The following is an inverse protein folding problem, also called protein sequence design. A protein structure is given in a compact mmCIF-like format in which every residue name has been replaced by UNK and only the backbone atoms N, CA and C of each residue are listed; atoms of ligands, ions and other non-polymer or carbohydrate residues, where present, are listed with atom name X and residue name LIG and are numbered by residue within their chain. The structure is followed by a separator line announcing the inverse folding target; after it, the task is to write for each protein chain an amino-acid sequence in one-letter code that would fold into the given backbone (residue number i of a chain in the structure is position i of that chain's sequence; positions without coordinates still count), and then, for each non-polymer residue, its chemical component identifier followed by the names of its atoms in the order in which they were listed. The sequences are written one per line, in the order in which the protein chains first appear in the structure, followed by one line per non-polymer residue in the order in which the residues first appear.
data_IF_135138731339
#
_entry.id   IF_135138731339
#
_cell.length_a   1.000
_cell.length_b   1.000
_cell.length_c   1.000
_cell.angle_alpha   90.00
_cell.angle_beta   90.00
_cell.angle_gamma   90.00
#
_symmetry.space_group_name_H-M   'P 1'
#
loop_
_entity.id
_entity.type
_entity.pdbx_description
1 polymer ?
#
# COMPACT_ATOMS: atom_id res chain seq x y z
N UNK A 1 47.08 51.75 59.37
CA UNK A 1 47.81 50.52 59.86
C UNK A 1 46.01 49.51 60.16
N UNK A 2 46.45 48.56 59.33
CA UNK A 2 45.06 47.64 59.32
C UNK A 2 43.61 48.29 58.71
N UNK A 3 42.81 47.26 57.68
CA UNK A 3 42.14 47.48 56.58
C UNK A 3 40.39 47.24 56.03
N UNK A 4 40.27 47.86 55.69
CA UNK A 4 39.09 48.07 55.02
C UNK A 4 38.72 46.61 54.41
N UNK A 5 37.43 45.66 54.92
CA UNK A 5 37.10 44.76 53.98
C UNK A 5 35.84 45.19 53.49
N UNK A 6 35.41 44.65 52.26
CA UNK A 6 34.25 44.80 51.20
C UNK A 6 33.38 43.75 52.12
N UNK A 7 31.68 43.94 51.46
CA UNK A 7 31.12 43.22 52.16
C UNK A 7 29.95 43.20 50.80
N UNK A 8 30.31 42.03 49.62
CA UNK A 8 29.19 41.95 48.59
C UNK A 8 28.20 41.02 48.71
N UNK A 9 27.40 41.50 48.52
CA UNK A 9 26.06 40.89 48.90
C UNK A 9 25.33 40.07 47.37
N UNK A 10 25.58 38.41 47.83
CA UNK A 10 24.96 37.56 47.24
C UNK A 10 23.37 37.76 46.79
N UNK A 11 22.87 37.95 46.09
CA UNK A 11 21.46 37.86 45.54
C UNK A 11 21.16 36.17 45.47
N UNK A 12 20.03 35.86 45.87
CA UNK A 12 19.50 34.51 45.48
C UNK A 12 18.49 34.68 44.90
N UNK A 13 18.37 34.21 43.46
CA UNK A 13 17.34 34.22 42.21
C UNK A 13 16.30 32.97 42.86
N UNK A 14 15.58 32.97 42.61
CA UNK A 14 14.64 32.04 42.94
C UNK A 14 14.22 31.96 41.55
N UNK A 15 14.44 30.64 41.08
CA UNK A 15 14.40 30.42 39.59
C UNK A 15 13.23 29.42 39.90
N UNK A 16 12.24 29.75 39.12
CA UNK A 16 11.10 28.77 38.81
C UNK A 16 11.06 27.12 38.45
N UNK A 17 10.91 26.16 39.43
CA UNK A 17 11.19 24.72 39.02
C UNK A 17 9.64 24.16 38.19
N UNK A 18 8.56 25.25 37.44
CA UNK A 18 7.49 25.26 37.05
C UNK A 18 7.47 24.65 35.52
N UNK A 19 8.62 24.82 35.21
CA UNK A 19 8.95 24.57 33.37
C UNK A 19 9.20 23.26 33.00
N UNK A 20 10.24 22.50 33.45
CA UNK A 20 10.87 21.59 33.28
C UNK A 20 9.81 20.58 33.50
N UNK A 21 9.02 20.21 34.80
CA UNK A 21 7.94 19.10 35.06
C UNK A 21 6.79 18.90 33.26
N UNK A 22 6.89 20.15 32.77
CA UNK A 22 5.70 20.12 31.47
C UNK A 22 6.04 19.95 30.55
N UNK A 23 7.96 19.65 30.05
CA UNK A 23 8.38 19.35 29.07
C UNK A 23 8.70 17.44 29.22
N UNK A 24 8.93 17.40 30.21
CA UNK A 24 9.90 16.03 30.83
C UNK A 24 8.24 15.18 30.79
N UNK A 25 7.03 15.50 30.97
CA UNK A 25 5.67 14.47 31.10
C UNK A 25 5.64 14.61 29.67
N UNK A 26 5.46 15.61 28.80
CA UNK A 26 5.42 15.94 27.54
C UNK A 26 6.23 14.93 26.50
N UNK A 27 7.55 14.67 27.58
CA UNK A 27 8.59 13.88 26.02
C UNK A 27 8.26 12.45 26.55
N UNK A 28 8.05 12.06 28.20
CA UNK A 28 7.55 10.82 28.43
C UNK A 28 6.46 10.69 27.34
N UNK A 29 5.17 11.02 27.18
CA UNK A 29 3.74 11.18 26.83
C UNK A 29 4.29 10.30 24.95
N UNK A 30 5.19 11.30 24.51
CA UNK A 30 5.26 11.36 23.10
C UNK A 30 5.98 9.84 22.68
N UNK A 31 7.39 9.83 23.46
CA UNK A 31 7.93 8.13 23.64
C UNK A 31 7.42 7.48 23.89
N UNK A 32 6.42 6.86 24.89
CA UNK A 32 4.69 5.92 24.80
C UNK A 32 4.61 5.45 23.72
N UNK A 33 4.40 6.68 22.95
CA UNK A 33 3.37 6.41 21.80
C UNK A 33 4.21 6.38 20.40
N UNK A 34 5.56 6.13 20.58
CA UNK A 34 6.60 6.11 19.40
C UNK A 34 6.57 7.41 18.47
N UNK A 35 6.04 8.34 19.35
CA UNK A 35 5.99 9.75 17.73
C UNK A 35 7.02 10.67 18.71
N UNK A 36 8.31 10.54 19.44
CA UNK A 36 9.56 11.16 19.68
C UNK A 36 10.51 10.41 18.30
N UNK A 37 9.95 9.98 17.55
CA UNK A 37 10.45 9.57 16.54
C UNK A 37 11.01 10.43 15.02
N UNK A 38 11.77 10.47 14.35
CA UNK A 38 12.05 11.58 13.02
C UNK A 38 10.93 10.32 12.36
N UNK A 39 9.81 11.67 11.48
CA UNK A 39 8.53 11.13 11.00
C UNK A 39 9.41 10.61 9.77
N UNK A 40 8.81 9.47 9.46
CA UNK A 40 8.80 8.94 8.61
C UNK A 40 8.87 9.73 7.26
N UNK A 41 9.66 9.58 6.47
CA UNK A 41 9.18 9.47 5.05
C UNK A 41 8.27 9.43 4.04
N UNK A 42 8.82 9.31 2.55
CA UNK A 42 7.78 8.63 1.61
C UNK A 42 8.46 7.32 1.89
N UNK A 43 7.89 6.13 0.80
CA UNK A 43 8.00 5.07 0.40
C UNK A 43 8.26 3.88 1.89
N UNK A 44 7.36 4.10 2.54
CA UNK A 44 7.53 2.87 3.88
C UNK A 44 6.08 2.72 3.84
N UNK A 45 5.82 1.79 5.30
CA UNK A 45 5.00 1.09 5.65
C UNK A 45 4.88 1.31 6.89
N UNK A 46 4.02 1.97 7.45
CA UNK A 46 3.84 2.17 9.20
C UNK A 46 3.22 1.59 10.02
N UNK A 47 3.57 0.68 10.67
CA UNK A 47 2.25 -0.13 11.46
C UNK A 47 2.07 0.32 12.33
N UNK A 48 0.72 0.52 12.97
CA UNK A 48 0.64 1.15 14.55
C UNK A 48 -0.24 0.50 14.82
N UNK A 49 -0.99 0.52 16.40
CA UNK A 49 -2.03 -0.11 17.30
C UNK A 49 -2.37 1.20 18.10
N UNK A 50 -3.83 0.85 18.03
CA UNK A 50 -5.25 2.07 19.07
C UNK A 50 -5.80 0.80 20.18
N UNK A 51 -4.59 1.11 21.25
CA UNK A 51 -5.06 -0.20 22.66
C UNK A 51 -6.15 0.34 23.08
N UNK A 52 -6.91 1.36 22.80
CA UNK A 52 -7.73 1.75 23.81
C UNK A 52 -9.06 1.72 22.58
N UNK A 53 -8.88 1.60 21.06
CA UNK A 53 -10.05 0.84 20.22
C UNK A 53 -9.76 -0.51 19.89
N UNK A 54 -8.93 -1.19 20.66
CA UNK A 54 -8.88 -2.55 20.09
C UNK A 54 -8.59 -2.83 18.78
N UNK A 55 -7.73 -1.34 18.47
CA UNK A 55 -7.56 -1.86 16.70
C UNK A 55 -6.30 -1.59 16.33
N UNK A 56 -5.55 -2.42 15.29
CA UNK A 56 -4.39 -2.50 14.68
C UNK A 56 -4.33 -1.91 13.30
N UNK A 57 -3.48 -1.01 12.54
CA UNK A 57 -3.30 -0.74 11.51
C UNK A 57 -2.25 -0.76 10.62
N UNK A 58 -1.90 -0.01 9.44
CA UNK A 58 -1.02 0.37 8.86
C UNK A 58 -1.31 1.72 8.51
N UNK A 59 -0.07 2.47 7.96
CA UNK A 59 -0.20 3.97 6.90
C UNK A 59 0.38 3.46 5.67
N UNK A 60 0.36 3.69 4.78
CA UNK A 60 1.61 3.09 3.53
C UNK A 60 1.67 4.74 2.90
N UNK A 61 2.60 4.99 2.54
CA UNK A 61 3.07 6.49 1.77
C UNK A 61 4.13 6.31 0.64
N UNK A 62 3.75 6.64 -0.46
CA UNK A 62 4.57 5.85 -1.82
C UNK A 62 4.51 6.98 -1.76
N UNK A 63 6.01 7.55 -2.71
CA UNK A 63 6.51 8.31 -3.42
C UNK A 63 7.13 8.38 -4.91
N UNK A 64 8.92 8.42 -4.50
CA UNK A 64 9.68 8.32 -5.33
C UNK A 64 9.68 6.44 -6.24
N UNK A 65 9.27 5.49 -5.24
CA UNK A 65 8.81 4.21 -6.09
C UNK A 65 7.87 4.17 -6.65
N UNK A 66 6.42 4.72 -6.22
CA UNK A 66 5.56 4.79 -7.25
C UNK A 66 5.75 5.40 -8.56
N UNK A 67 5.95 7.10 -8.16
CA UNK A 67 6.04 7.47 -9.67
C UNK A 67 7.18 6.86 -10.64
N UNK A 68 7.99 6.34 -9.93
CA UNK A 68 8.90 4.97 -11.06
C UNK A 68 8.22 4.23 -12.08
N UNK A 69 7.18 3.11 -11.20
CA UNK A 69 6.28 2.14 -11.50
C UNK A 69 5.60 2.73 -12.27
N UNK A 70 4.52 4.23 -12.28
CA UNK A 70 3.62 4.53 -13.60
C UNK A 70 4.59 5.50 -14.48
N UNK A 71 5.48 5.78 -14.28
CA UNK A 71 5.86 6.66 -15.57
C UNK A 71 7.02 5.79 -16.52
N UNK A 72 7.38 4.60 -15.81
CA UNK A 72 8.09 3.81 -17.23
C UNK A 72 7.14 3.53 -18.39
N UNK A 73 5.78 3.31 -18.33
CA UNK A 73 4.72 2.75 -19.38
C UNK A 73 4.12 3.70 -19.94
N UNK A 74 4.48 5.01 -19.36
CA UNK A 74 3.35 5.90 -19.73
C UNK A 74 1.85 5.61 -20.35
N UNK A 75 1.38 5.28 -19.15
CA UNK A 75 -0.31 5.45 -18.72
C UNK A 75 -1.09 6.14 -18.52
N UNK A 76 -2.13 6.32 -19.95
CA UNK A 76 -3.27 7.33 -19.18
C UNK A 76 -3.57 7.36 -17.38
N UNK A 77 -3.71 8.87 -17.45
CA UNK A 77 -3.64 9.02 -16.11
C UNK A 77 -4.95 8.44 -15.24
N UNK A 78 -5.88 7.59 -15.71
CA UNK A 78 -7.09 7.05 -14.96
C UNK A 78 -6.36 5.92 -14.45
N UNK A 79 -5.97 5.44 -15.36
CA UNK A 79 -5.03 3.60 -15.03
C UNK A 79 -3.94 4.12 -14.58
N UNK A 80 -2.97 4.84 -14.91
CA UNK A 80 -1.99 5.17 -13.31
C UNK A 80 -2.20 5.21 -11.99
N UNK A 81 -3.36 6.26 -12.05
CA UNK A 81 -4.41 5.90 -10.75
C UNK A 81 -4.50 4.99 -10.38
N UNK A 82 -5.47 4.08 -10.62
CA UNK A 82 -6.17 2.62 -10.60
C UNK A 82 -5.20 1.84 -10.22
N UNK A 83 -3.71 1.56 -10.65
CA UNK A 83 -2.12 0.90 -10.76
C UNK A 83 -1.61 1.36 -8.99
N UNK A 84 -1.96 2.56 -9.22
CA UNK A 84 -1.45 2.91 -7.83
C UNK A 84 -2.10 2.89 -6.26
N UNK A 85 -3.44 2.80 -6.66
CA UNK A 85 -4.49 2.00 -5.84
C UNK A 85 -4.09 0.39 -5.32
N UNK A 86 -3.41 0.21 -6.77
CA UNK A 86 -3.54 -1.39 -6.04
C UNK A 86 -2.04 -1.58 -5.42
N UNK A 87 -0.96 -0.69 -6.11
CA UNK A 87 0.49 -0.87 -5.47
C UNK A 87 0.31 -0.72 -3.87
N UNK A 88 -0.73 0.33 -3.63
CA UNK A 88 -0.34 0.91 -1.83
C UNK A 88 -1.75 -0.48 -1.20
N UNK A 89 -2.63 -1.17 -1.81
CA UNK A 89 -3.46 -1.96 -1.20
C UNK A 89 -2.28 -3.08 -1.01
N UNK A 90 -1.25 -3.35 -2.32
CA UNK A 90 -0.38 -4.60 -1.94
C UNK A 90 0.34 -4.37 -0.80
N UNK A 91 1.11 -3.11 -1.07
CA UNK A 91 1.95 -2.90 0.14
C UNK A 91 1.20 -3.11 1.59
N UNK A 92 0.07 -2.27 2.34
CA UNK A 92 -0.89 -2.13 2.91
C UNK A 92 -1.02 -4.33 3.40
N UNK A 93 -1.48 -4.45 2.31
CA UNK A 93 -2.40 -6.35 2.70
C UNK A 93 -0.81 -7.17 2.89
N UNK A 94 0.25 -7.18 2.08
CA UNK A 94 1.01 -7.73 1.78
C UNK A 94 2.22 -7.89 3.11
N UNK A 95 2.34 -5.82 3.42
CA UNK A 95 3.15 -6.19 4.81
C UNK A 95 2.16 -6.75 6.00
N UNK A 96 0.95 -6.79 6.12
CA UNK A 96 0.31 -7.20 7.20
C UNK A 96 0.48 -8.86 7.13
N UNK A 97 0.97 -9.80 6.44
CA UNK A 97 1.01 -11.02 6.45
C UNK A 97 2.70 -11.16 6.61
N UNK A 98 2.59 -12.37 7.92
CA UNK A 98 3.86 -12.46 8.49
C UNK A 98 4.46 -13.59 7.31
N UNK A 99 5.17 -13.83 5.94
CA UNK A 99 5.56 -14.68 5.40
C UNK A 99 6.73 -14.44 5.23
N UNK A 100 7.55 -15.21 4.08
CA UNK A 100 8.94 -15.21 3.60
C UNK A 100 8.21 -15.95 2.30
N UNK A 101 8.66 -14.87 1.15
CA UNK A 101 8.60 -14.92 -0.53
C UNK A 101 7.47 -13.93 -0.99
N UNK A 102 6.79 -14.17 -1.90
CA UNK A 102 5.87 -13.17 -2.76
C UNK A 102 4.56 -12.77 -2.41
N UNK A 103 3.61 -12.31 -2.28
CA UNK A 103 2.58 -11.59 -2.31
C UNK A 103 2.42 -11.34 -3.78
N UNK A 104 1.44 -11.60 -4.22
CA UNK A 104 0.92 -11.04 -5.53
C UNK A 104 -0.71 -10.82 -5.56
N UNK A 105 -0.79 -9.56 -5.61
CA UNK A 105 -2.18 -8.97 -5.88
C UNK A 105 -2.27 -8.75 -7.64
N UNK A 106 -3.44 -9.51 -7.81
CA UNK A 106 -3.81 -9.81 -9.50
C UNK A 106 -5.15 -9.62 -9.67
N UNK A 107 -5.65 -9.07 -10.61
CA UNK A 107 -7.13 -8.33 -10.87
C UNK A 107 -7.39 -8.75 -12.68
N UNK A 108 -8.16 -10.03 -12.48
CA UNK A 108 -8.81 -9.94 -14.38
C UNK A 108 -9.93 -9.69 -14.23
N UNK A 109 -9.92 -8.76 -15.10
CA UNK A 109 -11.92 -8.55 -15.41
C UNK A 109 -12.04 -7.89 -16.82
N UNK A 110 -13.17 -7.46 -17.59
CA UNK A 110 -13.86 -7.41 -18.49
C UNK A 110 -13.80 -5.77 -19.11
N UNK A 111 -13.58 -4.98 -17.96
CA UNK A 111 -13.36 -3.27 -18.18
C UNK A 111 -11.97 -2.93 -19.06
N UNK A 112 -12.26 -1.70 -19.22
CA UNK A 112 -10.88 -1.20 -20.26
C UNK A 112 -9.48 -1.33 -19.44
N UNK A 113 -9.67 -1.68 -18.36
CA UNK A 113 -8.54 -2.33 -17.84
C UNK A 113 -8.37 -3.77 -17.43
N UNK A 114 -7.82 -4.43 -18.09
CA UNK A 114 -8.21 -5.87 -18.07
C UNK A 114 -7.29 -6.71 -17.35
N UNK A 115 -6.05 -6.47 -16.73
CA UNK A 115 -5.35 -6.83 -16.28
C UNK A 115 -4.28 -6.09 -15.26
N UNK A 116 -4.51 -5.88 -13.81
CA UNK A 116 -3.19 -5.68 -12.93
C UNK A 116 -2.77 -6.81 -12.08
N UNK A 117 -1.14 -6.44 -12.14
CA UNK A 117 -0.52 -7.23 -11.02
C UNK A 117 0.50 -6.67 -10.81
N UNK A 118 0.35 -6.91 -8.96
CA UNK A 118 1.29 -6.09 -8.29
C UNK A 118 2.10 -7.03 -7.63
N UNK A 119 3.23 -7.61 -7.71
CA UNK A 119 4.30 -7.87 -6.84
C UNK A 119 4.68 -7.07 -5.48
N UNK A 120 4.65 -7.75 -4.33
CA UNK A 120 5.72 -7.71 -2.88
C UNK A 120 6.19 -8.53 -2.51
N UNK A 121 7.92 -8.72 -3.48
CA UNK A 121 8.72 -9.60 -2.35
C UNK A 121 9.67 -9.05 -1.56
N UNK A 122 8.77 -10.14 0.13
CA UNK A 122 8.81 -9.22 1.00
C UNK A 122 10.45 -9.82 1.36
N UNK A 123 10.98 -8.40 2.22
CA UNK A 123 9.89 -7.47 3.06
C UNK A 123 9.57 -6.35 2.01
N UNK A 124 10.56 -5.76 1.26
CA UNK A 124 10.49 -4.54 0.77
C UNK A 124 10.25 -4.54 -0.68
N UNK A 125 10.37 -5.55 -1.61
CA UNK A 125 10.09 -5.13 -3.36
C UNK A 125 9.04 -4.91 -3.89
N UNK A 126 8.96 -3.88 -4.46
CA UNK A 126 7.45 -3.98 -4.61
C UNK A 126 7.67 -3.62 -6.62
N UNK A 127 6.97 -4.26 -6.74
CA UNK A 127 6.49 -3.89 -8.85
C UNK A 127 5.29 -4.41 -9.09
N UNK A 128 4.90 -3.25 -9.70
CA UNK A 128 3.39 -3.30 -10.57
C UNK A 128 3.12 -3.18 -12.40
N UNK A 129 2.00 -3.53 -12.92
CA UNK A 129 2.10 -2.95 -14.10
C UNK A 129 0.26 -3.19 -14.34
N UNK A 130 0.22 -2.62 -15.40
CA UNK A 130 -1.29 -2.93 -16.08
C UNK A 130 -1.53 -2.97 -17.13
N UNK A 131 -2.15 -3.95 -18.07
CA UNK A 131 -2.94 -3.56 -19.06
C UNK A 131 -4.26 -3.35 -19.58
N UNK A 132 -4.46 -2.93 -20.87
CA UNK A 132 -5.54 -2.17 -21.11
C UNK A 132 -5.95 -2.09 -22.57
N UNK A 133 -7.32 -1.86 -22.59
CA UNK A 133 -7.76 -1.25 -24.06
C UNK A 133 -7.31 0.01 -24.32
N UNK A 134 -6.48 0.94 -25.21
CA UNK A 134 -6.43 1.79 -25.14
C UNK A 134 -7.31 2.67 -25.62
N UNK A 135 -8.13 2.07 -26.54
CA UNK A 135 -9.30 2.67 -27.34
C UNK A 135 -10.68 2.50 -26.51
N UNK A 136 -10.88 1.88 -25.48
CA UNK A 136 -11.49 1.83 -24.62
C UNK A 136 -10.91 2.57 -23.77
N UNK A 137 -10.17 2.99 -22.85
CA UNK A 137 -9.59 3.56 -22.17
C UNK A 137 -9.96 5.30 -22.81
N UNK A 138 -9.30 5.26 -23.53
CA UNK A 138 -9.42 7.00 -24.74
C UNK A 138 -11.32 7.03 -24.57
N UNK A 139 -12.04 6.27 -24.71
CA UNK A 139 -13.64 6.51 -25.07
C UNK A 139 -13.90 6.77 -23.56
N UNK A 140 -13.74 5.63 -22.34
CA UNK A 140 -14.14 6.13 -21.26
C UNK A 140 -13.50 7.38 -20.80
N UNK A 141 -12.29 7.60 -21.03
CA UNK A 141 -11.84 9.27 -20.62
C UNK A 141 -12.87 10.35 -21.18
N UNK A 142 -13.15 10.09 -22.74
CA UNK A 142 -14.68 11.37 -22.65
C UNK A 142 -15.35 11.02 -22.76
N UNK A 143 -15.92 10.26 -22.00
CA UNK A 143 -17.14 10.31 -21.74
C UNK A 143 -17.32 10.48 -20.02
N UNK A 144 -16.23 10.84 -19.85
CA UNK A 144 -15.78 10.92 -18.13
C UNK A 144 -15.68 9.57 -17.12
N UNK A 145 -16.08 8.55 -17.39
CA UNK A 145 -16.05 7.16 -16.87
C UNK A 145 -15.12 6.41 -16.54
N UNK A 146 -14.29 7.19 -15.73
CA UNK A 146 -12.94 7.09 -15.47
C UNK A 146 -12.86 6.60 -13.90
N UNK A 147 -13.65 6.54 -13.31
CA UNK A 147 -13.79 5.74 -11.97
C UNK A 147 -12.86 4.20 -12.25
N UNK A 148 -12.35 3.66 -10.51
CA UNK A 148 -11.88 2.58 -10.77
C UNK A 148 -12.39 1.61 -11.38
N UNK A 149 -14.14 1.31 -10.60
CA UNK A 149 -14.69 0.41 -10.93
C UNK A 149 -15.65 0.65 -12.44
N UNK A 150 -15.24 1.45 -13.02
CA UNK A 150 -15.78 1.82 -14.63
C UNK A 150 -14.49 1.10 -15.57
N UNK A 151 -13.30 1.51 -14.67
CA UNK A 151 -12.35 0.92 -16.02
C UNK A 151 -12.31 -0.33 -15.19
N UNK A 152 -12.27 -0.71 -14.41
CA UNK A 152 -12.42 -2.28 -13.99
C UNK A 152 -13.34 -3.26 -14.50
N UNK A 153 -14.65 -2.61 -14.59
CA UNK A 153 -15.83 -3.32 -14.93
C UNK A 153 -16.03 -4.68 -13.76
N UNK A 154 -16.06 -6.06 -14.24
CA UNK A 154 -16.52 -7.25 -13.59
C UNK A 154 -15.24 -8.12 -13.80
N UNK A 155 -15.13 -8.88 -12.81
CA UNK A 155 -14.34 -10.34 -13.10
C UNK A 155 -13.89 -10.36 -11.51
N UNK A 156 -12.32 -10.89 -11.12
CA UNK A 156 -12.10 -11.21 -9.98
C UNK A 156 -10.99 -10.31 -9.26
N UNK A 157 -10.55 -10.27 -8.11
CA UNK A 157 -9.15 -10.20 -7.77
C UNK A 157 -9.30 -11.26 -6.59
N UNK A 158 -7.46 -12.02 -7.22
CA UNK A 158 -7.02 -12.82 -6.62
C UNK A 158 -6.15 -12.18 -6.00
N UNK A 159 -5.57 -12.78 -4.50
CA UNK A 159 -4.78 -12.88 -3.65
C UNK A 159 -3.61 -13.53 -3.26
N UNK A 160 -2.79 -13.94 -4.17
CA UNK A 160 -1.69 -14.89 -4.06
C UNK A 160 -0.32 -15.00 -2.66
N UNK A 161 -0.01 -16.05 -1.75
CA UNK A 161 1.07 -15.60 -1.00
C UNK A 161 1.96 -16.95 -1.70
N UNK A 162 2.82 -16.77 -2.09
CA UNK A 162 3.94 -17.68 -2.48
C UNK A 162 5.36 -17.49 -1.80
N UNK A 163 5.31 -19.03 -1.07
CA UNK A 163 6.47 -18.95 0.34
C UNK A 163 7.47 -19.86 -0.38
N UNK A 164 7.73 -20.10 -1.89
CA UNK A 164 8.68 -20.91 -2.55
C UNK A 164 8.08 -22.56 -2.20
N UNK A 165 8.91 -23.36 -3.48
CA UNK A 165 8.76 -24.59 -3.53
C UNK A 165 8.53 -25.49 -2.25
N UNK A 166 8.41 -25.22 -1.21
CA UNK A 166 8.74 -26.33 -0.04
C UNK A 166 7.16 -25.90 1.04
N UNK A 167 6.67 -24.79 0.47
CA UNK A 167 5.23 -24.45 1.40
C UNK A 167 3.97 -24.50 -0.06
N UNK A 168 2.47 -24.46 0.15
CA UNK A 168 1.68 -24.51 -0.51
C UNK A 168 1.39 -22.98 -0.90
N UNK A 169 1.16 -22.66 -2.02
CA UNK A 169 0.82 -21.63 -2.68
C UNK A 169 -0.35 -21.16 -1.98
N UNK A 170 -1.06 -20.34 -1.08
CA UNK A 170 -2.43 -19.84 -1.17
C UNK A 170 -3.15 -19.11 -1.54
N UNK A 171 -4.00 -19.10 -2.04
CA UNK A 171 -5.15 -18.27 -2.85
C UNK A 171 -6.01 -17.80 -2.28
N UNK A 172 -6.62 -16.34 -2.36
CA UNK A 172 -7.78 -15.89 -2.04
C UNK A 172 -8.42 -15.39 -3.01
N UNK A 173 -9.83 -15.37 -3.62
CA UNK A 173 -10.21 -14.78 -4.74
C UNK A 173 -11.72 -13.74 -4.28
N UNK A 174 -12.10 -12.98 -4.92
CA UNK A 174 -13.08 -12.25 -4.36
C UNK A 174 -13.55 -11.55 -5.52
N UNK A 175 -14.93 -11.82 -5.91
CA UNK A 175 -15.31 -11.04 -7.09
C UNK A 175 -15.18 -9.26 -6.90
N UNK A 176 -14.83 -9.30 -8.85
CA UNK A 176 -15.14 -7.64 -8.89
C UNK A 176 -16.19 -7.17 -9.31
N UNK A 177 -16.97 -6.60 -8.94
CA UNK A 177 -18.70 -6.04 -9.44
C UNK A 177 -18.38 -4.96 -10.11
N UNK A 178 -17.56 -4.07 -10.10
CA UNK A 178 -17.96 -2.48 -10.50
C UNK A 178 -17.46 -1.91 -9.67
N UNK A 179 -17.40 -2.62 -8.27
CA UNK A 179 -16.53 -1.72 -7.32
C UNK A 179 -15.25 -1.08 -7.52
N UNK A 180 -14.81 -0.37 -6.78
CA UNK A 180 -13.35 0.22 -6.39
C UNK A 180 -12.39 -0.59 -5.47
N UNK A 181 -10.97 -1.24 -5.70
CA UNK A 181 -10.36 -1.70 -4.93
C UNK A 181 -10.39 -1.62 -2.82
N UNK A 182 -10.79 -0.59 -2.71
CA UNK A 182 -11.60 -0.85 -1.43
C UNK A 182 -12.29 -1.63 -1.03
N UNK A 183 -13.12 -1.15 -1.77
CA UNK A 183 -14.82 -2.50 -1.50
C UNK A 183 -14.21 -3.68 -1.40
N UNK A 184 -13.64 -4.16 -2.39
CA UNK A 184 -12.98 -5.38 -2.43
C UNK A 184 -12.11 -6.23 -1.90
N UNK A 185 -11.27 -4.95 -1.56
CA UNK A 185 -10.48 -5.09 0.15
C UNK A 185 -11.47 -5.29 1.23
N UNK A 186 -12.15 -4.96 1.99
CA UNK A 186 -13.36 -4.81 2.42
C UNK A 186 -13.81 -6.75 2.38
N UNK A 187 -14.87 -6.67 1.44
CA UNK A 187 -15.48 -8.19 1.01
C UNK A 187 -14.22 -9.12 1.33
N UNK A 188 -12.51 -8.96 0.77
CA UNK A 188 -11.98 -10.46 1.33
C UNK A 188 -11.58 -10.75 2.62
N UNK A 189 -11.49 -9.43 3.24
CA UNK A 189 -11.63 -9.28 4.82
C UNK A 189 -12.61 -9.94 5.56
N UNK A 190 -13.75 -9.56 5.36
CA UNK A 190 -15.14 -9.93 5.86
C UNK A 190 -15.23 -11.17 5.39
N UNK A 191 -14.90 -12.08 4.25
CA UNK A 191 -15.93 -13.10 4.09
C UNK A 191 -14.24 -14.16 4.69
N UNK A 192 -13.18 -13.84 4.36
CA UNK A 192 -11.85 -15.08 4.50
C UNK A 192 -11.37 -14.94 5.63
N UNK A 193 -11.24 -13.53 6.39
CA UNK A 193 -10.26 -13.62 7.95
C UNK A 193 -11.81 -13.49 8.89
N UNK A 194 -12.92 -13.07 8.66
CA UNK A 194 -13.99 -12.50 8.75
C UNK A 194 -13.37 -11.24 10.81
N UNK A 195 -12.09 -10.33 10.07
CA UNK A 195 -12.02 -9.15 11.00
C UNK A 195 -12.70 -8.25 10.25
N UNK A 196 -13.34 -7.09 10.74
CA UNK A 196 -13.65 -6.18 10.58
C UNK A 196 -12.20 -5.07 9.91
N UNK A 197 -12.19 -4.95 9.16
CA UNK A 197 -11.19 -4.19 8.10
C UNK A 197 -11.96 -3.10 7.66
N UNK A 198 -11.25 -1.48 7.70
CA UNK A 198 -11.34 -0.69 6.77
C UNK A 198 -9.98 -0.57 5.99
N UNK A 199 -10.33 0.32 4.81
CA UNK A 199 -9.19 0.11 3.90
C UNK A 199 -9.22 1.53 3.08
N UNK A 200 -8.48 3.10 3.32
CA UNK A 200 -8.34 3.86 2.46
C UNK A 200 -7.66 4.13 1.62
N UNK A 201 -7.51 4.41 0.50
CA UNK A 201 -6.54 4.65 -0.55
C UNK A 201 -6.56 5.74 -1.95
N UNK A 202 -4.80 6.81 -1.91
CA UNK A 202 -5.68 7.40 -2.61
C UNK A 202 -4.20 7.73 -3.10
N UNK A 203 -4.41 8.18 -4.48
CA UNK A 203 -3.37 8.34 -5.40
C UNK A 203 -3.72 9.98 -6.15
N UNK A 204 -2.42 10.34 -6.15
CA UNK A 204 -2.49 11.91 -6.67
C UNK A 204 -1.06 12.21 -7.32
N UNK A 205 -1.30 13.20 -8.53
CA UNK A 205 -0.59 14.23 -9.12
C UNK A 205 -0.10 15.39 -8.10
N UNK A 206 1.24 15.83 -7.66
CA UNK A 206 1.59 16.97 -6.96
C UNK A 206 2.47 17.43 -8.31
N UNK A 207 2.36 18.73 -8.37
CA UNK A 207 3.14 19.40 -9.15
C UNK A 207 3.90 20.73 -8.16
N UNK A 208 4.86 20.57 -7.79
CA UNK A 208 5.60 21.77 -7.18
C UNK A 208 6.27 22.39 -8.00
N UNK A 209 6.44 23.83 -7.15
CA UNK A 209 6.92 24.90 -7.85
C UNK A 209 8.54 24.86 -8.32
N UNK A 210 8.81 24.82 -9.61
CA UNK A 210 10.33 24.33 -10.25
C UNK A 210 10.46 22.75 -10.90
N UNK A 211 9.91 21.86 -10.58
CA UNK A 211 9.62 21.02 -11.28
C UNK A 211 8.99 20.77 -12.69
N UNK A 212 9.80 19.93 -13.43
CA UNK A 212 9.25 20.19 -14.73
C UNK A 212 8.10 19.42 -15.09
N UNK A 213 7.82 17.94 -14.48
CA UNK A 213 6.44 17.07 -14.86
C UNK A 213 5.95 17.24 -13.26
N UNK A 214 4.38 17.04 -13.15
CA UNK A 214 3.73 16.20 -12.19
C UNK A 214 4.87 15.01 -11.69
N UNK A 215 4.69 14.72 -10.24
CA UNK A 215 5.13 13.30 -9.46
C UNK A 215 4.20 12.81 -9.20
N UNK A 216 3.70 11.57 -9.36
CA UNK A 216 2.95 10.11 -8.92
C UNK A 216 2.62 10.57 -7.31
N UNK A 217 2.14 10.38 -6.48
CA UNK A 217 2.11 10.16 -5.06
C UNK A 217 0.96 9.14 -4.71
N UNK A 218 1.59 8.35 -3.30
CA UNK A 218 0.04 7.51 -2.58
C UNK A 218 0.06 7.44 -1.71
N UNK A 219 -1.00 7.18 -1.07
CA UNK A 219 -1.00 6.99 0.67
C UNK A 219 -2.40 5.63 0.78
N UNK A 220 -2.26 5.17 2.13
CA UNK A 220 -3.13 4.29 2.04
C UNK A 220 -3.32 4.29 3.97
N UNK A 221 -4.72 4.05 4.30
CA UNK A 221 -4.39 3.24 5.72
C UNK A 221 -5.69 1.71 5.56
N UNK A 222 -4.83 1.07 6.74
CA UNK A 222 -5.46 -0.63 6.69
C UNK A 222 -5.66 -0.19 8.22
N UNK A 223 -6.84 -0.77 8.47
CA UNK A 223 -7.27 -0.84 10.09
C UNK A 223 -8.07 -2.01 10.18
N UNK A 224 -7.43 -3.17 11.07
CA UNK A 224 -8.46 -3.78 11.47
C UNK A 224 -8.79 -3.67 13.04
N UNK A 225 -10.10 -4.31 13.33
CA UNK A 225 -10.88 -4.39 15.01
C UNK A 225 -10.06 -5.96 15.50
N UNK A 226 -9.63 -5.86 16.65
CA UNK A 226 -8.97 -6.96 17.30
C UNK A 226 -9.15 -6.90 18.64
N UNK A 227 -10.60 -7.21 19.32
CA UNK A 227 -10.91 -7.09 20.13
C UNK A 227 -10.51 -8.51 20.76
N UNK A 228 -9.99 -7.80 22.15
CA UNK A 228 -8.93 -9.10 23.44
C UNK A 228 -9.65 -10.31 23.95
N UNK A 229 -10.90 -10.04 23.75
CA UNK A 229 -12.24 -11.79 24.49
C UNK A 229 -13.01 -11.70 23.31
N UNK A 230 -13.21 -12.86 22.55
CA UNK A 230 -13.57 -13.72 21.86
C UNK A 230 -14.95 -13.54 21.74
N UNK A 231 -15.63 -11.87 21.84
CA UNK A 231 -17.30 -11.74 21.25
C UNK A 231 -17.10 -11.98 20.03
N UNK A 232 -18.40 -11.67 19.07
CA UNK A 232 -18.46 -12.21 17.74
C UNK A 232 -18.38 -10.53 17.45
N UNK A 233 -16.96 -10.13 16.37
CA UNK A 233 -16.50 -9.20 15.77
C UNK A 233 -16.98 -8.54 14.81
N UNK A 234 -17.94 -9.69 13.70
CA UNK A 234 -18.83 -9.47 12.61
C UNK A 234 -19.79 -10.21 13.28
N UNK A 235 -21.39 -9.86 12.19
CA UNK A 235 -22.02 -10.36 12.01
C UNK A 235 -22.26 -11.81 11.34
N UNK A 236 -22.90 -12.65 11.58
CA UNK A 236 -23.08 -14.24 10.95
C UNK A 236 -23.00 -13.88 9.41
N UNK A 237 -22.71 -14.45 8.57
CA UNK A 237 -22.39 -14.61 7.09
C UNK A 237 -23.95 -14.98 6.65
N UNK A 238 -24.43 -13.92 6.07
CA UNK A 238 -25.96 -14.23 5.65
C UNK A 238 -26.01 -15.40 4.56
N UNK A 239 -26.81 -16.24 4.46
CA UNK A 239 -26.90 -17.02 3.80
C UNK A 239 -26.87 -16.69 1.92
N UNK A 240 -26.82 -15.47 1.82
CA UNK A 240 -27.21 -14.66 0.14
C UNK A 240 -25.81 -14.00 -0.08
N UNK A 241 -24.86 -14.28 1.12
CA UNK A 241 -23.15 -13.71 1.05
C UNK A 241 -23.46 -11.91 0.88
N UNK A 242 -25.11 -11.36 1.02
CA UNK A 242 -25.26 -9.48 0.95
C UNK A 242 -25.48 -9.17 2.56
N UNK A 243 -24.31 -8.36 3.50
CA UNK A 243 -24.22 -8.10 4.55
C UNK A 243 -25.09 -6.33 4.57
N UNK A 244 -25.72 -5.87 3.33
CA UNK A 244 -26.87 -5.11 3.25
C UNK A 244 -27.71 -5.29 3.09
N UNK A 245 -28.65 -6.91 3.11
CA UNK A 245 -29.84 -6.59 2.74
C UNK A 245 -29.96 -7.07 4.37
N UNK A 246 -31.36 -6.37 4.50
CA UNK A 246 -32.13 -6.06 6.02
C UNK A 246 -32.92 -7.87 6.20
N UNK A 247 -33.09 -8.50 5.00
CA UNK A 247 -33.98 -9.35 5.41
C UNK A 247 -33.08 -10.94 5.93
N UNK A 248 -31.57 -10.98 5.59
CA UNK A 248 -30.73 -11.81 5.61
C UNK A 248 -29.57 -11.62 6.82
N UNK A 249 -29.67 -10.56 7.20
CA UNK A 249 -28.57 -9.71 7.97
C UNK A 249 -28.83 -10.10 9.63
N UNK A 250 -27.66 -10.43 10.21
CA UNK A 250 -28.46 -10.55 11.61
C UNK A 250 -28.59 -9.29 12.49
N UNK A 251 -29.87 -9.28 12.44
CA UNK A 251 -30.53 -8.46 13.57
C UNK A 251 -29.95 -8.20 14.98
N UNK A 252 -29.69 -9.51 15.71
CA UNK A 252 -29.12 -9.73 17.37
C UNK A 252 -27.22 -8.49 17.09
N UNK A 253 -26.57 -8.75 15.78
CA UNK A 253 -25.58 -7.97 15.49
C UNK A 253 -25.53 -6.56 16.14
N UNK A 254 -24.84 -6.26 17.29
CA UNK A 254 -24.47 -4.54 17.56
C UNK A 254 -22.92 -4.54 17.49
N UNK A 255 -22.88 -3.53 16.74
CA UNK A 255 -21.20 -3.41 16.00
C UNK A 255 -20.71 -2.70 17.74
N UNK A 256 -19.42 -2.96 18.02
CA UNK A 256 -18.55 -2.85 18.67
C UNK A 256 -18.42 -1.05 19.00
N UNK A 257 -19.00 0.11 19.95
CA UNK A 257 -18.42 0.91 19.68
C UNK A 257 -17.09 1.63 19.38
N UNK A 258 -16.15 0.95 19.91
CA UNK A 258 -15.22 1.43 19.58
C UNK A 258 -14.43 1.52 17.69
N UNK A 259 -15.21 0.25 17.48
CA UNK A 259 -14.96 -0.13 16.33
C UNK A 259 -15.77 1.08 15.13
N UNK A 260 -16.88 1.66 15.79
CA UNK A 260 -17.66 2.53 15.22
C UNK A 260 -17.07 4.11 15.86
N UNK A 261 -16.69 4.10 16.19
CA UNK A 261 -15.34 5.53 16.62
C UNK A 261 -14.05 5.33 15.69
N UNK A 262 -13.69 4.41 15.19
CA UNK A 262 -12.16 3.82 15.08
C UNK A 262 -12.71 4.16 13.62
N UNK A 263 -13.41 4.07 12.57
CA UNK A 263 -13.99 3.69 11.58
C UNK A 263 -14.68 5.43 11.37
N UNK A 264 -15.45 5.94 12.02
CA UNK A 264 -15.80 7.23 11.99
C UNK A 264 -14.69 8.33 11.85
N UNK A 265 -13.30 8.38 13.03
CA UNK A 265 -12.05 8.51 12.41
C UNK A 265 -11.45 8.80 11.22
N UNK A 266 -10.90 7.20 10.48
CA UNK A 266 -10.54 7.25 9.53
C UNK A 266 -11.43 8.04 8.42
N UNK A 267 -12.90 7.76 8.58
CA UNK A 267 -13.48 7.80 7.43
C UNK A 267 -13.57 9.76 7.06
N UNK A 268 -12.92 10.49 7.89
CA UNK A 268 -12.64 11.44 7.79
C UNK A 268 -11.18 12.19 7.33
N UNK A 269 -10.57 10.99 6.83
CA UNK A 269 -9.06 11.09 5.88
C UNK A 269 -9.56 11.48 4.62
N UNK A 270 -8.95 12.88 4.32
CA UNK A 270 -9.33 13.16 2.60
C UNK A 270 -8.01 12.51 2.22
N UNK A 271 -8.11 12.35 0.90
CA UNK A 271 -7.34 11.71 0.17
C UNK A 271 -6.06 12.38 -0.49
N UNK A 272 -6.03 13.97 -0.41
CA UNK A 272 -4.46 15.00 -0.31
C UNK A 272 -4.17 14.46 0.87
N UNK A 273 -4.73 14.44 2.31
CA UNK A 273 -4.01 14.03 3.48
C UNK A 273 -3.31 12.70 3.43
N UNK A 274 -3.58 11.83 2.36
CA UNK A 274 -2.82 10.85 2.26
C UNK A 274 -1.91 11.06 1.13
N UNK A 275 -1.75 11.91 0.11
CA UNK A 275 -0.89 11.92 -0.69
C UNK A 275 -0.08 12.98 -0.58
N UNK A 276 -0.01 13.91 0.38
CA UNK A 276 0.68 15.01 0.61
C UNK A 276 1.56 14.96 1.60
N UNK A 277 3.03 14.95 0.74
CA UNK A 277 4.14 14.87 1.26
C UNK A 277 4.69 15.65 3.13
N UNK A 278 4.00 16.90 3.10
CA UNK A 278 3.73 17.43 4.33
C UNK A 278 3.22 16.95 5.73
N UNK A 279 1.84 15.87 5.21
CA UNK A 279 1.69 15.02 6.30
C UNK A 279 2.07 13.24 6.15
N UNK A 280 3.44 13.22 7.32
CA UNK A 280 3.67 11.94 7.46
C UNK A 280 2.99 11.25 8.08
N UNK A 281 3.36 9.78 7.96
CA UNK A 281 2.62 9.10 8.46
C UNK A 281 1.73 9.38 10.12
N UNK A 282 3.18 9.43 10.80
CA UNK A 282 2.83 9.44 12.18
C UNK A 282 1.86 11.11 12.61
N UNK A 283 2.14 11.88 11.88
CA UNK A 283 1.58 13.53 11.87
C UNK A 283 0.02 12.70 11.28
N UNK A 284 -0.26 11.71 10.22
CA UNK A 284 -1.98 11.59 10.17
C UNK A 284 -2.44 10.91 11.33
N UNK A 285 -1.48 9.83 11.93
CA UNK A 285 -2.19 9.17 12.88
C UNK A 285 -2.28 9.99 14.25
N UNK A 286 -1.58 10.86 14.28
CA UNK A 286 -1.72 12.03 15.75
C UNK A 286 -3.55 12.39 15.50
N UNK A 287 -2.97 13.42 14.26
CA UNK A 287 -4.12 14.14 14.05
C UNK A 287 -5.55 13.55 14.34
N UNK A 288 -5.79 11.82 14.17
CA UNK A 288 -6.81 10.98 13.98
C UNK A 288 -7.00 10.70 15.70
N UNK A 289 -6.09 9.80 15.85
CA UNK A 289 -5.95 9.98 16.91
C UNK A 289 -5.46 9.69 18.75
N UNK A 290 -4.89 11.30 18.57
CA UNK A 290 -4.15 12.27 19.77
C UNK A 290 -5.28 12.19 21.48
N UNK A 291 -6.47 12.00 21.08
CA UNK A 291 -7.52 11.70 21.98
C UNK A 291 -7.39 10.48 22.58
N UNK A 292 -7.68 9.78 21.83
CA UNK A 292 -7.49 7.93 21.89
C UNK A 292 -6.50 7.48 22.28
N UNK A 293 -5.38 7.60 21.61
CA UNK A 293 -3.89 7.52 21.73
C UNK A 293 -3.43 6.55 20.74
N UNK A 294 -2.30 6.63 19.96
CA UNK A 294 -1.84 5.63 19.00
C UNK A 294 -0.62 5.12 19.51
N UNK A 295 -0.08 4.15 19.46
CA UNK A 295 1.44 3.54 19.16
C UNK A 295 1.58 3.69 17.98
N UNK A 296 2.78 3.86 17.77
CA UNK A 296 3.55 3.69 16.53
C UNK A 296 4.76 2.91 16.21
N UNK A 297 5.34 2.53 15.44
CA UNK A 297 6.11 1.24 15.57
C UNK A 297 7.22 1.18 14.33
N UNK A 298 7.58 0.90 13.47
CA UNK A 298 9.07 1.23 13.14
C UNK A 298 8.61 1.14 11.58
N UNK A 299 8.76 1.70 10.83
CA UNK A 299 8.91 1.94 9.15
C UNK A 299 9.33 0.88 8.70
N UNK A 300 8.44 0.23 7.60
CA UNK A 300 9.19 -0.62 6.62
C UNK A 300 9.22 -0.36 5.53
N UNK A 301 10.51 -0.27 4.93
CA UNK A 301 11.26 0.44 3.50
C UNK A 301 10.42 -0.12 2.64
N UNK A 302 9.77 0.78 1.32
CA UNK A 302 9.32 -0.23 0.45
C UNK A 302 10.02 0.52 -0.41
N UNK A 303 10.89 -0.34 -1.49
CA UNK A 303 11.43 -0.32 -2.75
C UNK A 303 10.99 -0.62 -4.52
N UNK A 304 10.45 0.07 -5.12
CA UNK A 304 10.99 -0.39 -6.46
C UNK A 304 11.73 -1.15 -7.18
N UNK A 305 11.45 -2.69 -7.30
CA UNK A 305 12.32 -3.65 -7.52
C UNK A 305 11.88 -4.62 -8.83
N UNK A 306 12.11 -4.76 -9.67
CA UNK A 306 11.98 -5.40 -11.01
C UNK A 306 13.54 -6.41 -10.65
N UNK A 307 12.86 -7.69 -11.21
CA UNK A 307 13.91 -8.91 -10.91
C UNK A 307 14.34 -9.33 -12.53
N UNK A 308 13.86 -8.86 -13.04
CA UNK A 308 14.35 -8.96 -14.65
C UNK A 308 16.02 -9.23 -14.76
N UNK A 309 16.32 -10.32 -15.99
CA UNK A 309 17.77 -9.69 -16.14
C UNK A 309 17.67 -10.47 -17.72
N UNK A 310 18.68 -9.91 -18.34
CA UNK A 310 19.26 -10.67 -19.56
C UNK A 310 19.29 -12.21 -19.75
N UNK A 311 20.06 -12.51 -18.46
CA UNK A 311 20.26 -13.56 -18.47
C UNK A 311 19.00 -14.90 -17.78
N UNK A 312 18.26 -14.24 -16.90
CA UNK A 312 16.48 -15.02 -16.77
C UNK A 312 15.50 -14.83 -18.08
N UNK A 313 16.00 -13.66 -19.09
CA UNK A 313 14.63 -14.19 -20.51
C UNK A 313 15.18 -14.76 -21.12
N UNK A 314 16.62 -15.18 -20.86
CA UNK A 314 17.41 -16.01 -22.22
C UNK A 314 17.23 -17.11 -21.57
N UNK A 315 17.55 -17.92 -20.29
CA UNK A 315 16.86 -19.03 -19.57
C UNK A 315 15.39 -19.35 -19.90
N UNK A 316 14.38 -18.52 -19.89
CA UNK A 316 13.02 -18.14 -19.96
C UNK A 316 12.77 -18.56 -21.47
N UNK A 317 13.38 -18.25 -22.04
CA UNK A 317 13.60 -18.58 -23.84
C UNK A 317 14.12 -19.62 -24.03
N UNK A 318 15.16 -19.91 -23.40
CA UNK A 318 15.61 -21.72 -23.28
C UNK A 318 14.87 -22.71 -22.95
N UNK A 319 14.26 -22.59 -21.83
CA UNK A 319 13.56 -23.43 -21.48
C UNK A 319 11.90 -23.52 -21.76
N UNK A 320 11.43 -22.47 -22.15
CA UNK A 320 10.18 -22.66 -21.88
C UNK A 320 9.67 -22.57 -24.26
N UNK A 321 10.72 -22.53 -25.29
CA UNK A 321 10.69 -22.58 -26.40
C UNK A 321 11.25 -23.36 -27.12
N UNK A 322 11.26 -23.90 -28.18
CA UNK A 322 12.11 -24.84 -28.58
C UNK A 322 13.25 -24.41 -29.77
N UNK A 323 13.76 -24.75 -30.76
CA UNK A 323 14.72 -24.01 -31.28
C UNK A 323 13.94 -23.25 -32.79
N UNK A 324 13.22 -24.12 -33.35
CA UNK A 324 12.34 -23.59 -34.39
C UNK A 324 11.08 -22.46 -33.78
N UNK A 325 10.46 -22.45 -32.40
CA UNK A 325 9.68 -21.60 -32.22
C UNK A 325 10.33 -20.31 -31.85
N UNK A 326 11.73 -20.06 -31.15
CA UNK A 326 12.38 -18.82 -30.86
C UNK A 326 13.18 -18.64 -32.47
N UNK A 327 13.24 -19.53 -34.07
CA UNK A 327 13.34 -18.72 -35.20
C UNK A 327 12.32 -18.32 -35.93
N UNK A 328 11.26 -18.71 -35.32
CA UNK A 328 10.05 -18.18 -36.06
C UNK A 328 9.76 -16.98 -34.90
N UNK A 329 10.45 -16.26 -33.81
CA UNK A 329 10.07 -15.54 -33.23
C UNK A 329 10.83 -13.67 -33.83
N UNK A 330 11.95 -13.89 -34.43
CA UNK A 330 12.57 -13.28 -34.94
C UNK A 330 12.07 -12.52 -35.79
N UNK A 331 12.57 -11.14 -35.88
CA UNK A 331 11.97 -9.71 -36.73
C UNK A 331 13.09 -9.33 -36.53
N UNK A 332 13.63 -8.65 -37.72
CA UNK A 332 14.66 -7.90 -38.03
C UNK A 332 16.00 -8.17 -37.77
N UNK A 333 16.02 -9.71 -37.70
CA UNK A 333 17.11 -10.29 -37.43
C UNK A 333 17.68 -10.29 -35.63
N UNK A 334 16.39 -10.50 -34.73
CA UNK A 334 16.50 -10.58 -33.51
C UNK A 334 14.77 -10.67 -32.27
N UNK A 335 15.42 -11.42 -31.31
CA UNK A 335 14.27 -11.52 -30.97
C UNK A 335 13.85 -10.33 -29.41
N UNK A 336 12.98 -9.60 -29.72
CA UNK A 336 12.94 -7.89 -28.89
C UNK A 336 11.65 -8.63 -27.89
N UNK A 337 11.98 -8.45 -26.25
CA UNK A 337 11.27 -9.02 -25.12
C UNK A 337 11.35 -7.73 -24.31
N UNK A 338 10.36 -7.76 -24.62
CA UNK A 338 9.73 -6.05 -23.28
C UNK A 338 9.30 -6.53 -22.14
N UNK A 339 9.80 -6.23 -21.04
CA UNK A 339 9.54 -6.46 -19.87
C UNK A 339 8.32 -5.97 -19.23
N UNK A 340 7.22 -6.60 -18.99
CA UNK A 340 6.10 -6.08 -18.74
C UNK A 340 5.84 -5.28 -17.34
N UNK A 341 6.85 -5.78 -16.23
CA UNK A 341 7.02 -4.87 -15.34
C UNK A 341 7.10 -3.60 -14.89
N UNK A 342 9.00 -3.91 -15.97
CA UNK A 342 9.86 -2.44 -16.37
C UNK A 342 9.85 -1.78 -16.75
N UNK A 343 9.41 -2.16 -18.39
CA UNK A 343 9.99 -1.60 -19.75
C UNK A 343 11.27 -1.55 -19.80
N UNK A 344 11.98 -2.82 -19.47
CA UNK A 344 13.00 -2.93 -19.88
C UNK A 344 13.17 -3.96 -21.29
N UNK A 345 13.54 -3.27 -22.24
CA UNK A 345 13.58 -3.94 -23.90
C UNK A 345 14.92 -4.99 -23.71
N UNK A 346 14.74 -6.11 -24.05
CA UNK A 346 15.81 -6.87 -24.40
C UNK A 346 16.14 -7.55 -25.87
N UNK A 347 17.03 -7.64 -26.20
CA UNK A 347 17.49 -8.18 -27.49
C UNK A 347 18.42 -9.11 -27.57
N UNK A 348 17.74 -10.34 -28.48
CA UNK A 348 19.02 -11.45 -28.12
C UNK A 348 18.53 -11.85 -29.91
N UNK A 349 19.72 -12.43 -30.51
CA UNK A 349 20.31 -13.06 -31.40
C UNK A 349 19.89 -14.41 -31.87
N UNK A 350 19.60 -15.21 -32.41
CA UNK A 350 19.69 -16.81 -32.27
C UNK A 350 21.08 -17.48 -32.40
N UNK A 351 22.67 -16.85 -32.15
CA UNK A 351 23.10 -17.23 -31.48
C UNK A 351 23.99 -17.10 -30.25
N UNK A 352 23.04 -16.34 -29.78
CA UNK A 352 22.85 -16.42 -27.94
C UNK A 352 22.38 -17.72 -27.44
N UNK A 353 21.68 -17.97 -28.02
CA UNK A 353 20.97 -19.63 -27.94
C UNK A 353 21.71 -20.49 -28.51
N UNK A 354 22.68 -20.76 -29.21
CA UNK A 354 23.50 -21.82 -29.52
C UNK A 354 24.87 -22.45 -28.55
N UNK A 355 24.13 -23.43 -27.92
CA UNK A 355 25.31 -24.15 -26.74
C UNK A 355 27.23 -23.81 -27.39
N UNK A 356 27.39 -22.71 -26.68
CA UNK A 356 28.88 -23.35 -26.27
C UNK A 356 29.17 -24.51 -26.11
N UNK A 357 29.47 -24.83 -27.03
CA UNK A 357 30.61 -26.49 -26.48
C UNK A 357 31.59 -26.06 -26.48
N UNK A 358 31.96 -26.17 -24.94
CA UNK A 358 33.05 -26.49 -24.55
C UNK A 358 33.48 -27.55 -23.86
#
# INVERSE_FOLDING_TARGET
MRPKTDFTRKRRSCATASGSIRSELAELQLTDYGLDRPESGDDVVVPFTLENLDSRGRVVRLGDALDQILTRHNYPAPVARLLGEAVVLAGLIGSSLKFQGKFILQTQTDGPVNLIVVDLDAPDGLRGYARFDADAVQRAIEMGETKPGQLLGKGHLAMTVDQGQHMERYQGIVALEGGTLEDVAHTYFQQSEQVPTLVRLAVAQLSLKGERSPKWRAGGVLVQHLPPHGGRTMPDLPGDGNFDNPETADQNFAENDKWTETRSLIGTVADDELADPAVSPERLLFRLFHETGVRVFDAIPLEERCTCSAERIEGMLRDNFTAEERADMVVDGEIEVVCEFCSADYHFHLHDFDDVKH
#
